data_IF_513214690400
#
_entry.id   IF_513214690400
#
_cell.length_a   1.000
_cell.length_b   1.000
_cell.length_c   1.000
_cell.angle_alpha   90.00
_cell.angle_beta   90.00
_cell.angle_gamma   90.00
#
_symmetry.space_group_name_H-M   'P 1'
#
loop_
_entity.id
_entity.type
_entity.pdbx_description
1 polymer ?
#
# COMPACT_ATOMS: atom_id res chain seq x y z
N UNK A 1 -17.79 0.23 -8.35
CA UNK A 1 -17.94 0.16 -9.73
C UNK A 1 -16.29 0.89 -9.92
N UNK A 2 -15.67 -0.21 -10.81
CA UNK A 2 -13.72 -0.18 -11.05
C UNK A 2 -13.31 0.65 -12.21
N UNK A 3 -13.48 1.88 -12.37
CA UNK A 3 -12.73 2.34 -13.16
C UNK A 3 -11.37 2.37 -14.03
N UNK A 4 -11.13 2.36 -15.07
CA UNK A 4 -9.40 2.26 -15.95
C UNK A 4 -8.80 3.09 -16.57
N UNK A 5 -7.65 3.63 -16.22
CA UNK A 5 -6.91 4.25 -16.89
C UNK A 5 -5.88 3.96 -17.64
N UNK A 6 -5.38 4.35 -18.73
CA UNK A 6 -3.86 3.72 -19.40
C UNK A 6 -2.57 3.97 -18.58
N UNK A 7 -2.85 4.02 -17.34
CA UNK A 7 -1.34 3.66 -16.32
C UNK A 7 -2.46 2.48 -15.59
N UNK A 8 -1.82 1.91 -15.57
CA UNK A 8 -2.21 0.34 -15.59
C UNK A 8 -2.63 -0.12 -13.42
N UNK A 9 -2.15 0.89 -13.04
CA UNK A 9 -1.94 0.66 -11.36
C UNK A 9 -2.60 1.88 -10.22
N UNK A 10 -3.04 2.58 -11.46
CA UNK A 10 -3.91 4.10 -10.83
C UNK A 10 -5.14 3.77 -10.04
N UNK A 11 -5.27 3.75 -8.39
CA UNK A 11 -6.81 3.67 -8.06
C UNK A 11 -7.15 4.55 -7.87
N UNK A 12 -8.79 5.28 -8.06
CA UNK A 12 -9.38 6.21 -7.92
C UNK A 12 -10.24 6.02 -6.58
N UNK A 13 -10.70 6.68 -6.11
CA UNK A 13 -11.92 6.78 -5.47
C UNK A 13 -12.95 7.98 -5.87
N UNK A 14 -13.97 7.55 -6.20
CA UNK A 14 -15.24 8.75 -6.73
C UNK A 14 -16.02 9.08 -5.69
N UNK A 15 -15.36 10.55 -5.49
CA UNK A 15 -16.08 11.37 -3.79
C UNK A 15 -17.36 11.83 -4.36
N UNK A 16 -17.82 12.18 -6.15
CA UNK A 16 -18.85 12.81 -6.12
C UNK A 16 -19.33 12.35 -7.81
N UNK A 17 -20.68 12.12 -7.98
CA UNK A 17 -21.45 12.21 -9.44
C UNK A 17 -21.85 13.18 -9.75
N UNK A 18 -21.82 13.40 -10.91
CA UNK A 18 -22.44 14.59 -11.75
C UNK A 18 -23.38 14.37 -12.61
N UNK A 19 -24.61 15.22 -13.35
CA UNK A 19 -25.05 14.79 -14.28
C UNK A 19 -24.18 14.43 -15.46
N UNK A 20 -23.35 14.93 -16.17
CA UNK A 20 -22.51 14.73 -16.87
C UNK A 20 -21.04 14.00 -17.14
N UNK A 21 -20.70 13.88 -15.57
CA UNK A 21 -19.09 13.66 -15.04
C UNK A 21 -18.97 13.00 -14.14
N UNK A 22 -18.08 12.26 -13.40
CA UNK A 22 -17.43 12.14 -12.02
C UNK A 22 -16.15 12.85 -11.51
N UNK A 23 -16.24 13.08 -10.05
CA UNK A 23 -15.41 13.62 -9.35
C UNK A 23 -14.35 12.69 -8.87
N UNK A 24 -13.11 11.85 -9.11
CA UNK A 24 -12.33 10.87 -8.40
C UNK A 24 -11.44 11.83 -7.81
N UNK A 25 -10.86 10.68 -6.51
CA UNK A 25 -9.73 11.30 -5.66
C UNK A 25 -8.62 10.08 -6.21
N UNK A 26 -7.41 10.53 -6.19
CA UNK A 26 -6.41 9.40 -6.52
C UNK A 26 -5.34 9.94 -5.61
N UNK A 27 -5.38 10.18 -4.70
CA UNK A 27 -4.45 10.10 -3.49
C UNK A 27 -4.69 8.74 -2.99
N UNK A 28 -3.62 8.07 -1.86
CA UNK A 28 -4.22 7.07 -1.18
C UNK A 28 -5.24 6.89 -0.14
N UNK A 29 -5.71 6.23 0.12
CA UNK A 29 -6.71 6.50 0.94
C UNK A 29 -6.48 6.46 2.43
N UNK A 30 -5.47 6.98 2.94
CA UNK A 30 -4.91 7.46 4.01
C UNK A 30 -3.90 8.93 4.09
N UNK A 31 -3.75 9.58 2.73
CA UNK A 31 -3.47 10.62 2.00
C UNK A 31 -4.10 11.64 3.61
N UNK A 32 -2.97 12.67 3.52
CA UNK A 32 -3.00 13.68 4.50
C UNK A 32 -4.05 13.37 5.62
N UNK A 33 -3.82 12.04 6.16
CA UNK A 33 -4.49 11.33 7.75
C UNK A 33 -3.20 11.38 8.10
N UNK A 34 -3.18 11.83 9.77
CA UNK A 34 -2.27 11.17 10.50
C UNK A 34 -2.70 10.08 11.11
N UNK A 35 -1.71 9.33 10.94
CA UNK A 35 -1.48 7.64 11.70
C UNK A 35 -0.83 7.77 12.98
N UNK A 36 -1.44 7.27 14.00
CA UNK A 36 -1.46 7.19 15.44
C UNK A 36 -1.09 5.99 15.39
N UNK A 37 -0.25 5.01 15.83
CA UNK A 37 0.21 3.56 16.04
C UNK A 37 0.95 3.42 17.85
N UNK A 38 0.37 2.60 18.45
CA UNK A 38 0.87 1.74 19.36
C UNK A 38 1.71 0.43 18.82
N UNK A 39 2.71 0.55 19.20
CA UNK A 39 4.10 -0.34 18.56
C UNK A 39 4.80 -0.73 20.10
N UNK A 40 4.98 -2.15 19.46
CA UNK A 40 6.24 -2.88 20.93
C UNK A 40 6.71 -3.69 19.87
N UNK A 41 8.14 -3.62 20.70
CA UNK A 41 9.10 -4.30 19.94
C UNK A 41 8.83 -5.58 20.54
N UNK A 42 9.18 -6.75 19.54
CA UNK A 42 8.89 -7.91 19.51
C UNK A 42 9.68 -9.15 19.47
N UNK A 43 10.75 -8.16 18.98
CA UNK A 43 12.54 -9.03 18.74
C UNK A 43 13.89 -8.25 18.16
N UNK A 44 14.70 -8.57 17.99
CA UNK A 44 15.70 -7.87 17.40
C UNK A 44 16.56 -9.38 16.80
N UNK A 45 16.99 -9.28 15.61
CA UNK A 45 17.85 -10.28 15.01
C UNK A 45 18.77 -9.57 13.44
N UNK A 46 19.79 -9.96 13.33
CA UNK A 46 20.26 -10.06 11.79
C UNK A 46 19.70 -10.74 10.88
N UNK A 47 19.75 -9.40 9.59
CA UNK A 47 19.02 -10.21 8.79
C UNK A 47 20.20 -11.34 7.99
N UNK A 48 19.28 -11.98 7.14
CA UNK A 48 20.31 -13.21 6.21
C UNK A 48 20.57 -12.23 4.71
N UNK A 49 22.01 -12.76 3.88
CA UNK A 49 22.57 -12.35 3.39
C UNK A 49 20.81 -11.89 2.12
N UNK A 50 20.13 -13.15 1.70
CA UNK A 50 19.44 -13.19 1.13
C UNK A 50 17.95 -12.02 1.66
N UNK A 51 17.36 -11.63 2.59
CA UNK A 51 16.75 -10.78 2.87
C UNK A 51 17.13 -9.39 2.25
N UNK A 52 18.78 -9.79 2.68
CA UNK A 52 19.64 -8.05 2.48
C UNK A 52 19.35 -8.04 0.91
N UNK A 53 19.64 -8.84 0.40
CA UNK A 53 19.73 -9.03 -1.39
C UNK A 53 18.19 -8.37 -1.90
N UNK A 54 17.06 -9.29 -1.33
CA UNK A 54 15.33 -8.43 -1.39
C UNK A 54 15.19 -7.58 -1.08
N UNK A 55 15.75 -7.11 0.06
CA UNK A 55 15.19 -6.16 0.66
C UNK A 55 13.66 -6.16 1.89
N UNK A 56 13.77 -7.44 1.97
CA UNK A 56 12.28 -7.82 3.14
C UNK A 56 12.64 -9.11 3.45
N UNK A 57 12.09 -8.77 4.27
CA UNK A 57 11.78 -10.19 5.50
C UNK A 57 11.78 -11.78 4.94
N UNK A 58 12.28 -12.50 5.24
CA UNK A 58 11.57 -14.31 4.63
C UNK A 58 11.29 -14.40 5.98
N UNK A 59 10.07 -15.50 6.02
CA UNK A 59 9.56 -16.27 7.29
C UNK A 59 8.15 -15.82 7.74
N UNK A 60 7.93 -16.16 8.81
CA UNK A 60 6.43 -15.97 9.54
C UNK A 60 6.13 -14.22 9.25
N UNK A 61 5.54 -14.02 8.60
CA UNK A 61 5.43 -12.39 8.62
C UNK A 61 5.70 -11.39 7.22
N UNK A 62 6.65 -12.26 6.63
CA UNK A 62 7.27 -12.01 5.59
C UNK A 62 6.90 -12.60 4.35
N UNK A 63 7.36 -11.75 2.98
CA UNK A 63 6.89 -12.07 1.48
C UNK A 63 7.49 -13.10 1.27
N UNK A 64 7.30 -15.04 1.01
CA UNK A 64 8.32 -15.30 0.20
C UNK A 64 8.11 -15.65 -1.33
N UNK A 65 9.07 -15.28 -1.83
CA UNK A 65 8.94 -15.53 -3.45
C UNK A 65 9.96 -16.72 -3.72
N UNK A 66 9.26 -17.78 -4.28
CA UNK A 66 9.88 -18.97 -5.06
C UNK A 66 11.14 -18.61 -6.04
#
# INVERSE_FOLDING_TARGET
>A
MMFQTDEPDKVFTITELQEESVIVDGNHPLAGVDLVFDVELTGIREATQEEISHGHVHGEGGHHHH
#
